data_IF_455023861579
#
_entry.id   IF_455023861579
#
_cell.length_a   1.000
_cell.length_b   1.000
_cell.length_c   1.000
_cell.angle_alpha   90.00
_cell.angle_beta   90.00
_cell.angle_gamma   90.00
#
_symmetry.space_group_name_H-M   'P 1'
#
loop_
_entity.id
_entity.type
_entity.pdbx_description
1 polymer ?
#
# COMPACT_ATOMS: atom_id res chain seq x y z
N UNK A 1 -12.14 21.38 3.07
CA UNK A 1 -10.84 21.86 2.85
C UNK A 1 -9.92 21.91 3.82
N UNK A 2 -8.68 21.91 4.09
CA UNK A 2 -7.52 21.85 5.48
C UNK A 2 -7.31 23.83 5.78
N UNK A 3 -7.48 24.11 6.83
CA UNK A 3 -7.13 25.18 7.18
C UNK A 3 -5.72 25.63 6.84
N UNK A 4 -5.45 26.64 6.41
CA UNK A 4 -4.35 26.56 5.95
C UNK A 4 -3.75 28.02 5.58
N UNK A 5 -2.73 28.72 6.22
CA UNK A 5 -2.08 29.85 6.44
C UNK A 5 -1.09 30.02 4.81
N UNK A 6 -1.10 30.95 4.19
CA UNK A 6 -0.09 31.37 3.11
C UNK A 6 1.42 31.10 4.26
N UNK A 7 2.70 30.95 3.23
CA UNK A 7 3.48 31.09 3.72
C UNK A 7 4.49 32.18 3.54
N UNK A 8 5.39 33.21 4.31
CA UNK A 8 6.30 34.30 3.97
C UNK A 8 7.81 33.71 4.26
N UNK A 9 8.89 33.58 3.18
CA UNK A 9 9.78 32.86 3.59
C UNK A 9 11.11 34.45 4.30
N UNK A 10 11.40 33.92 5.45
CA UNK A 10 12.78 34.85 5.65
C UNK A 10 13.92 34.65 4.74
N UNK A 11 14.87 35.16 4.30
CA UNK A 11 15.92 35.22 3.24
C UNK A 11 16.65 33.93 3.63
N UNK A 12 16.72 32.31 3.11
CA UNK A 12 17.61 31.39 3.85
C UNK A 12 16.70 29.90 4.14
N UNK A 13 15.70 30.42 4.65
CA UNK A 13 14.96 29.13 4.97
C UNK A 13 14.20 28.32 3.84
N UNK A 14 13.59 27.32 3.20
CA UNK A 14 12.89 26.71 2.50
C UNK A 14 12.03 25.47 3.15
N UNK A 15 10.66 25.62 3.06
CA UNK A 15 10.23 24.34 3.60
C UNK A 15 9.84 24.03 2.23
N UNK A 16 9.38 22.77 2.19
CA UNK A 16 9.07 21.98 1.22
C UNK A 16 7.85 21.06 1.57
N UNK A 17 7.01 20.59 0.19
CA UNK A 17 5.83 20.21 0.54
C UNK A 17 6.13 19.13 0.88
N UNK A 18 4.82 18.15 1.83
CA UNK A 18 5.39 17.07 2.25
C UNK A 18 4.89 16.04 1.29
N UNK A 19 4.19 16.14 0.17
CA UNK A 19 4.21 15.20 -0.81
C UNK A 19 5.08 15.25 -1.73
N UNK A 20 5.32 16.16 -2.78
CA UNK A 20 6.34 16.53 -3.77
C UNK A 20 7.91 16.99 -3.81
N UNK A 21 7.83 17.18 -2.70
CA UNK A 21 9.07 18.08 -2.09
C UNK A 21 9.52 19.39 -2.68
N UNK A 22 8.49 19.65 -3.43
CA UNK A 22 8.68 21.21 -4.04
C UNK A 22 8.73 22.40 -3.27
N UNK A 23 9.19 23.39 -3.26
CA UNK A 23 9.29 24.13 -2.36
C UNK A 23 7.28 24.78 -1.85
N UNK A 24 7.15 24.66 -1.10
CA UNK A 24 5.87 24.52 -0.26
C UNK A 24 5.37 26.48 -0.13
N UNK A 25 4.39 27.04 -0.39
CA UNK A 25 3.83 28.10 0.04
C UNK A 25 2.63 27.98 1.23
N UNK A 26 2.03 27.23 1.19
CA UNK A 26 0.93 26.74 2.44
C UNK A 26 1.28 25.56 3.52
N UNK A 27 0.65 26.02 4.57
CA UNK A 27 1.06 25.19 5.94
C UNK A 27 -0.02 25.21 6.83
N UNK A 28 -0.20 23.71 7.39
CA UNK A 28 -1.31 23.54 8.07
C UNK A 28 -1.81 24.70 9.24
N UNK A 29 -2.61 25.49 8.99
CA UNK A 29 -3.01 26.47 10.01
C UNK A 29 -3.03 25.73 11.55
N UNK A 30 -3.02 24.64 11.93
CA UNK A 30 -3.69 23.66 13.33
C UNK A 30 -2.57 23.04 13.96
N UNK A 31 -1.80 22.37 13.26
CA UNK A 31 -0.69 21.97 13.36
C UNK A 31 1.03 22.86 13.30
N UNK A 32 0.75 23.13 12.34
CA UNK A 32 2.07 23.75 11.61
C UNK A 32 2.77 23.59 11.31
N UNK A 33 3.25 21.83 11.79
CA UNK A 33 3.70 20.93 11.13
C UNK A 33 4.18 20.69 9.58
N UNK A 34 3.22 20.55 9.27
CA UNK A 34 3.10 19.95 7.74
C UNK A 34 2.90 20.99 6.66
N UNK A 35 3.52 20.96 5.83
CA UNK A 35 3.76 22.07 4.65
C UNK A 35 2.89 21.50 3.11
N UNK A 36 2.61 22.37 2.20
CA UNK A 36 2.16 21.98 1.02
C UNK A 36 2.49 23.28 -0.25
N UNK A 37 3.02 22.77 -1.19
CA UNK A 37 2.66 23.47 -2.30
C UNK A 37 1.87 23.91 -2.91
N UNK A 38 1.70 24.76 -3.55
CA UNK A 38 0.08 25.49 -4.59
C UNK A 38 -0.88 24.12 -5.07
N UNK A 39 -0.33 23.12 -4.82
CA UNK A 39 -1.69 22.07 -5.70
C UNK A 39 -2.32 21.47 -4.57
N UNK A 40 -3.61 22.57 -5.10
CA UNK A 40 -4.83 21.62 -3.80
C UNK A 40 -5.21 20.08 -3.90
N UNK A 41 -4.66 19.20 -5.04
CA UNK A 41 -4.65 17.77 -5.02
C UNK A 41 -3.42 17.80 -3.83
N UNK A 42 -2.66 17.50 -3.26
CA UNK A 42 -1.71 17.26 -2.18
C UNK A 42 -1.72 17.57 -1.46
N UNK A 43 -2.65 18.67 -0.75
CA UNK A 43 -3.13 19.31 0.06
C UNK A 43 -4.12 18.12 0.33
N UNK A 44 -5.44 17.71 -0.15
CA UNK A 44 -6.52 17.15 -0.50
C UNK A 44 -5.96 15.81 -0.16
N UNK A 45 -5.05 15.15 -0.28
CA UNK A 45 -4.59 13.65 -0.57
C UNK A 45 -3.81 13.57 0.53
N UNK A 46 -3.26 14.88 1.02
CA UNK A 46 -2.32 14.40 2.43
C UNK A 46 -3.59 14.39 3.20
N UNK A 47 -4.65 15.58 3.65
CA UNK A 47 -5.65 15.63 4.55
C UNK A 47 -6.25 13.80 4.69
N UNK A 48 -7.42 13.67 3.54
CA UNK A 48 -8.19 12.51 3.38
C UNK A 48 -7.02 11.08 3.78
N UNK A 49 -5.99 11.38 3.44
CA UNK A 49 -5.31 10.03 3.36
C UNK A 49 -4.54 10.14 4.64
N UNK A 50 -3.97 10.79 5.66
CA UNK A 50 -3.60 10.53 6.73
C UNK A 50 -3.62 12.00 7.72
N UNK A 51 -3.87 13.08 7.27
CA UNK A 51 -3.41 14.53 8.35
C UNK A 51 -4.66 14.34 8.97
N UNK A 52 -5.28 14.69 8.65
CA UNK A 52 -6.39 14.78 9.62
C UNK A 52 -6.46 13.77 10.73
N UNK A 53 -6.34 12.30 10.47
CA UNK A 53 -5.39 11.82 11.95
C UNK A 53 -4.81 12.22 12.95
N UNK A 54 -3.83 12.57 12.37
CA UNK A 54 -2.81 13.08 12.88
C UNK A 54 -2.09 14.52 13.56
N UNK A 55 -3.53 15.47 12.57
CA UNK A 55 -2.83 16.73 13.11
C UNK A 55 -2.85 17.20 14.59
N UNK A 56 -4.01 16.69 15.37
CA UNK A 56 -3.61 17.05 16.88
C UNK A 56 -2.40 16.67 17.09
N UNK A 57 -2.07 15.22 17.02
CA UNK A 57 -0.51 14.84 17.36
C UNK A 57 0.11 16.05 17.28
N UNK A 58 0.22 16.70 16.09
CA UNK A 58 1.16 17.86 16.14
C UNK A 58 1.56 19.21 15.86
N UNK A 59 0.41 19.34 16.86
CA UNK A 59 0.12 21.08 17.44
C UNK A 59 1.07 20.83 18.53
N UNK A 60 1.78 22.51 18.45
CA UNK A 60 2.87 22.76 19.74
C UNK A 60 2.36 22.56 20.54
N UNK A 61 1.55 22.16 21.53
CA UNK A 61 1.46 22.25 22.96
C UNK A 61 1.72 21.18 23.35
N UNK A 62 1.20 20.10 22.44
CA UNK A 62 1.43 18.15 22.40
C UNK A 62 3.27 18.22 22.68
N UNK A 63 3.69 18.95 22.93
CA UNK A 63 5.51 18.42 22.40
C UNK A 63 6.01 17.78 23.83
N UNK A 64 5.39 17.29 24.51
CA UNK A 64 6.10 16.08 25.43
C UNK A 64 5.55 15.03 24.66
N UNK A 65 6.83 14.43 24.43
CA UNK A 65 6.92 12.97 24.07
C UNK A 65 5.74 12.29 23.01
N UNK A 66 5.71 12.44 21.30
CA UNK A 66 5.21 11.63 20.78
C UNK A 66 6.16 10.92 20.40
N UNK A 67 6.03 9.34 20.93
CA UNK A 67 6.31 8.27 20.24
C UNK A 67 6.68 8.33 18.69
N UNK A 68 7.29 8.42 18.29
CA UNK A 68 7.60 8.15 16.93
C UNK A 68 7.15 6.72 15.95
N UNK A 69 7.12 5.70 17.32
CA UNK A 69 6.44 4.73 16.91
C UNK A 69 4.79 4.63 16.78
N UNK A 70 4.73 5.76 17.76
CA UNK A 70 2.94 5.95 17.37
C UNK A 70 2.38 6.32 16.16
N UNK A 71 3.33 7.16 15.55
CA UNK A 71 2.90 8.03 14.32
C UNK A 71 3.03 7.07 13.48
N UNK A 72 3.84 5.67 13.41
CA UNK A 72 4.89 5.07 12.02
C UNK A 72 2.97 3.91 12.29
N UNK A 73 2.88 3.61 13.41
CA UNK A 73 1.42 2.98 13.60
C UNK A 73 0.30 2.98 13.03
N UNK A 74 -0.20 4.65 13.26
CA UNK A 74 -1.35 5.12 12.76
C UNK A 74 -1.12 4.86 11.07
N UNK A 75 -0.18 5.20 10.74
CA UNK A 75 0.39 5.37 9.28
C UNK A 75 0.51 4.16 8.68
N UNK A 76 0.65 2.90 8.89
CA UNK A 76 0.55 1.89 8.84
C UNK A 76 -0.85 1.75 8.45
N UNK A 77 -1.52 1.30 9.34
CA UNK A 77 -2.94 0.73 9.50
C UNK A 77 -3.73 1.75 8.34
N UNK A 78 -3.26 2.85 8.42
CA UNK A 78 -4.30 4.52 7.44
C UNK A 78 -4.21 3.40 6.10
N UNK A 79 -2.97 3.20 5.27
CA UNK A 79 -2.14 3.08 4.68
C UNK A 79 -2.51 1.32 3.77
N UNK A 80 -2.66 0.39 4.94
CA UNK A 80 -2.86 -0.75 4.95
C UNK A 80 -4.36 -1.03 4.85
N UNK A 81 -5.47 -0.15 5.31
CA UNK A 81 -6.74 0.27 5.08
C UNK A 81 -7.16 0.61 3.90
N UNK A 82 -6.23 1.90 3.40
CA UNK A 82 -6.70 2.33 2.27
C UNK A 82 -6.69 1.69 1.06
N UNK A 83 -4.82 1.16 0.67
CA UNK A 83 -4.79 -0.14 0.13
C UNK A 83 -5.56 -1.03 -0.18
N UNK A 84 -5.96 -1.95 0.83
CA UNK A 84 -7.17 -3.00 0.96
C UNK A 84 -8.85 -2.46 -0.06
N UNK A 85 -8.84 -0.90 0.02
CA UNK A 85 -10.11 -0.35 -0.49
C UNK A 85 -9.33 -0.42 -2.36
N UNK A 86 -8.29 0.05 -2.35
CA UNK A 86 -7.88 0.44 -3.65
C UNK A 86 -7.76 1.46 -3.91
N UNK A 87 -7.94 2.30 -3.06
CA UNK A 87 -7.66 4.06 -2.84
C UNK A 87 -6.07 4.07 -2.75
N UNK A 88 -5.42 3.70 -3.99
CA UNK A 88 -4.39 4.19 -3.87
C UNK A 88 -3.61 5.69 -3.95
N UNK A 89 -4.04 6.37 -4.37
CA UNK A 89 -3.99 7.71 -3.85
C UNK A 89 -3.86 8.13 -2.70
N UNK A 90 -5.01 8.04 -2.36
CA UNK A 90 -5.27 8.29 -0.42
C UNK A 90 -4.19 7.41 0.73
N UNK A 91 -3.76 6.31 -0.07
CA UNK A 91 -2.87 5.54 0.80
C UNK A 91 -1.44 5.68 0.75
N UNK A 92 -1.18 6.58 -0.57
CA UNK A 92 0.15 7.64 -0.31
C UNK A 92 1.01 8.06 -0.06
N UNK A 93 0.18 9.07 0.70
CA UNK A 93 0.55 9.75 1.71
C UNK A 93 0.69 9.10 3.41
N UNK A 94 0.10 7.99 3.29
CA UNK A 94 0.20 7.77 4.93
C UNK A 94 1.46 6.57 4.68
N UNK A 95 1.64 6.17 3.81
CA UNK A 95 3.11 5.41 3.23
C UNK A 95 3.99 5.81 3.48
N UNK A 96 4.26 6.96 2.54
CA UNK A 96 5.16 7.96 2.48
C UNK A 96 5.24 8.19 3.93
N UNK A 97 4.67 9.00 4.55
CA UNK A 97 5.06 9.43 6.22
C UNK A 97 5.43 8.31 7.19
N UNK A 98 4.49 7.30 6.79
CA UNK A 98 5.74 5.45 7.87
C UNK A 98 6.91 5.79 7.43
N UNK A 99 7.27 5.84 6.42
CA UNK A 99 9.10 5.44 5.30
C UNK A 99 9.48 6.43 6.55
N UNK A 100 9.29 7.94 6.50
CA UNK A 100 10.06 8.84 7.05
C UNK A 100 10.39 8.77 8.52
N UNK A 101 9.10 8.48 8.81
CA UNK A 101 9.04 8.48 10.35
C UNK A 101 9.81 6.85 11.06
N UNK A 102 9.79 5.65 10.22
CA UNK A 102 10.52 4.77 10.32
C UNK A 102 12.45 5.01 10.28
N UNK A 103 12.59 6.30 9.20
CA UNK A 103 13.88 6.46 9.03
C UNK A 103 14.24 6.95 10.39
N UNK A 104 13.35 8.28 10.44
CA UNK A 104 13.80 9.02 11.82
C UNK A 104 13.85 8.74 13.39
N UNK A 105 13.68 7.43 12.99
CA UNK A 105 13.07 6.47 14.80
C UNK A 105 14.19 5.26 14.93
N UNK A 106 14.18 4.63 13.37
CA UNK A 106 15.23 2.97 13.06
C UNK A 106 16.61 3.61 12.55
N UNK A 107 16.39 4.81 11.85
CA UNK A 107 17.92 5.19 11.26
C UNK A 107 17.46 4.72 9.59
N UNK A 108 18.32 4.83 8.70
CA UNK A 108 18.41 4.08 7.56
C UNK A 108 19.11 3.16 7.72
N UNK A 109 18.39 2.13 6.42
CA UNK A 109 18.19 0.72 5.91
C UNK A 109 18.43 -0.17 7.28
N UNK A 110 17.18 0.46 7.93
CA UNK A 110 16.56 -0.79 9.31
C UNK A 110 15.46 -1.75 8.76
N UNK A 111 15.43 -2.78 9.07
CA UNK A 111 14.29 -4.21 8.67
C UNK A 111 12.74 -3.72 8.85
N UNK A 112 12.79 -2.16 9.79
CA UNK A 112 11.70 -1.91 9.79
C UNK A 112 11.04 -0.93 8.55
N UNK A 113 12.15 -0.67 7.37
CA UNK A 113 11.68 0.29 6.55
C UNK A 113 11.07 -1.08 5.35
N UNK A 114 11.48 -2.63 5.47
CA UNK A 114 10.99 -2.84 4.09
C UNK A 114 9.58 -2.87 4.34
N UNK A 115 8.92 -2.71 5.74
CA UNK A 115 7.27 -2.86 5.66
C UNK A 115 7.20 -1.08 5.09
N UNK A 116 7.46 -0.19 5.21
CA UNK A 116 7.22 0.79 4.80
C UNK A 116 7.37 1.07 3.18
N UNK A 117 8.42 0.46 2.83
CA UNK A 117 8.68 0.49 0.96
C UNK A 117 7.74 -0.71 0.85
N UNK A 118 7.45 -1.81 1.33
CA UNK A 118 6.26 -2.41 0.60
C UNK A 118 4.47 -2.16 0.44
N UNK A 119 4.34 -0.99 1.39
CA UNK A 119 2.78 -0.28 1.51
C UNK A 119 3.58 1.19 0.48
N UNK A 120 4.62 1.85 0.21
CA UNK A 120 4.59 2.48 -1.02
C UNK A 120 4.92 2.06 -2.30
N UNK A 121 5.20 1.03 -2.38
CA UNK A 121 5.59 0.18 -3.28
C UNK A 121 4.11 -0.28 -3.89
N UNK A 122 3.27 -0.90 -3.32
CA UNK A 122 1.96 -1.14 -3.47
C UNK A 122 0.93 0.38 -4.31
N UNK A 123 1.19 1.25 -3.08
CA UNK A 123 0.44 2.30 -3.68
C UNK A 123 1.02 2.80 -5.15
N UNK A 124 2.55 2.86 -5.44
CA UNK A 124 2.77 3.25 -6.78
C UNK A 124 2.40 2.44 -7.59
N UNK A 125 1.92 0.75 -7.58
CA UNK A 125 1.82 0.25 -8.65
C UNK A 125 0.52 0.68 -8.74
N UNK A 126 -0.55 0.59 -7.93
CA UNK A 126 -1.61 0.89 -8.20
C UNK A 126 -2.08 2.55 -8.96
N UNK A 127 -1.02 3.28 -8.66
CA UNK A 127 -1.34 4.41 -9.51
C UNK A 127 -0.48 4.62 -10.66
N UNK A 128 0.05 3.50 -11.44
CA UNK A 128 1.07 3.34 -12.49
C UNK A 128 2.43 3.55 -12.12
N UNK A 129 3.01 4.05 -11.23
CA UNK A 129 4.37 4.76 -11.18
C UNK A 129 5.40 3.54 -10.98
N UNK A 130 5.26 2.60 -11.79
CA UNK A 130 6.13 1.37 -12.01
C UNK A 130 7.58 1.19 -11.80
N UNK A 131 7.87 2.42 -12.20
CA UNK A 131 9.92 2.86 -12.22
C UNK A 131 9.95 2.94 -10.44
N UNK A 132 9.17 3.55 -9.65
CA UNK A 132 9.65 3.80 -8.69
C UNK A 132 9.04 2.75 -7.76
N UNK A 133 8.17 1.82 -8.05
CA UNK A 133 7.58 0.88 -7.33
C UNK A 133 8.70 -0.27 -7.14
N UNK A 134 9.14 -0.50 -8.69
CA UNK A 134 10.50 -1.75 -8.96
C UNK A 134 11.51 -1.03 -8.16
N UNK A 135 11.96 -0.05 -8.33
CA UNK A 135 13.34 0.57 -7.11
C UNK A 135 12.97 0.39 -5.46
N UNK A 136 11.73 0.32 -4.77
CA UNK A 136 11.02 0.60 -3.82
C UNK A 136 11.15 -1.00 -2.72
N UNK A 137 10.75 -1.81 -4.41
CA UNK A 137 10.85 -3.47 -4.03
C UNK A 137 11.97 -3.93 -3.83
N UNK A 138 13.15 -3.28 -5.02
CA UNK A 138 14.36 -3.70 -4.88
C UNK A 138 15.05 -3.41 -3.46
N UNK A 139 14.70 -2.25 -2.62
CA UNK A 139 15.39 -2.09 -1.50
C UNK A 139 14.48 -2.44 -0.50
N UNK A 140 13.84 -3.74 -0.45
CA UNK A 140 12.99 -4.91 0.29
C UNK A 140 14.37 -5.79 0.19
N UNK A 141 14.47 -5.91 -1.26
CA UNK A 141 15.01 -7.33 -1.57
C UNK A 141 16.14 -7.41 -0.59
N UNK A 142 17.13 -6.18 -0.76
CA UNK A 142 18.10 -5.73 -0.17
C UNK A 142 18.40 -6.02 1.31
N UNK A 143 17.26 -5.71 2.30
CA UNK A 143 16.69 -5.34 3.18
C UNK A 143 16.88 -6.72 4.06
N UNK A 144 15.78 -7.92 3.24
CA UNK A 144 15.49 -9.07 3.48
C UNK A 144 17.33 -9.88 3.12
N UNK A 145 18.20 -9.35 2.52
CA UNK A 145 19.53 -10.33 2.10
C UNK A 145 20.38 -9.92 3.44
N UNK A 146 20.51 -8.33 4.27
CA UNK A 146 20.91 -8.26 5.16
C UNK A 146 20.56 -9.12 6.70
N UNK A 147 19.06 -9.21 6.66
CA UNK A 147 18.01 -10.10 8.31
C UNK A 147 17.72 -11.07 7.60
N UNK A 148 17.83 -12.20 7.31
CA UNK A 148 17.04 -13.33 6.90
C UNK A 148 16.28 -13.65 8.02
N UNK A 149 16.30 -13.58 9.46
CA UNK A 149 15.59 -14.20 10.40
C UNK A 149 14.47 -13.46 9.81
N UNK A 150 13.79 -12.58 9.58
CA UNK A 150 12.58 -11.82 9.58
C UNK A 150 11.84 -12.11 7.76
N UNK A 151 12.49 -13.01 7.39
CA UNK A 151 12.33 -13.37 5.38
C UNK A 151 11.04 -13.65 5.53
N UNK A 152 10.41 -14.60 6.44
CA UNK A 152 9.57 -15.39 5.77
C UNK A 152 7.76 -14.15 6.08
N UNK A 153 7.94 -13.35 6.65
CA UNK A 153 6.84 -12.51 6.88
C UNK A 153 6.82 -11.26 6.07
N UNK A 154 7.83 -11.45 5.78
CA UNK A 154 7.98 -9.70 4.12
C UNK A 154 8.29 -10.66 3.31
N UNK A 155 8.57 -11.46 2.87
CA UNK A 155 8.74 -12.04 1.75
C UNK A 155 7.73 -12.54 0.93
N UNK A 156 6.25 -13.03 1.66
CA UNK A 156 5.39 -13.24 0.79
C UNK A 156 4.56 -12.03 0.81
N UNK A 157 4.57 -10.50 0.88
CA UNK A 157 4.17 -9.24 0.67
C UNK A 157 5.13 -8.99 -0.39
N UNK A 158 6.19 -8.92 -0.43
CA UNK A 158 7.03 -9.00 -1.32
C UNK A 158 6.85 -9.60 -2.76
N UNK A 159 6.73 -11.00 -2.65
CA UNK A 159 6.09 -11.65 -3.80
C UNK A 159 4.75 -11.15 -4.55
N UNK A 160 3.74 -10.81 -3.68
CA UNK A 160 2.76 -10.33 -4.01
C UNK A 160 2.70 -8.92 -5.02
N UNK A 161 3.57 -8.35 -4.14
CA UNK A 161 3.88 -6.88 -4.85
C UNK A 161 4.61 -7.26 -6.06
N UNK A 162 5.42 -7.97 -6.43
CA UNK A 162 6.40 -8.25 -7.71
C UNK A 162 5.46 -8.92 -8.93
N UNK A 163 4.50 -9.73 -8.35
CA UNK A 163 3.29 -10.16 -8.95
C UNK A 163 2.52 -9.10 -9.77
N UNK A 164 2.09 -8.37 -8.81
CA UNK A 164 1.46 -7.09 -9.09
C UNK A 164 2.15 -5.99 -10.27
N UNK A 165 3.08 -5.94 -10.03
CA UNK A 165 4.52 -4.97 -10.95
C UNK A 165 4.59 -6.00 -12.06
N UNK A 166 5.05 -7.48 -12.39
CA UNK A 166 5.09 -7.53 -13.52
C UNK A 166 3.61 -7.91 -14.42
N UNK A 167 2.57 -8.17 -13.59
CA UNK A 167 1.07 -8.13 -14.11
C UNK A 167 0.51 -6.47 -14.64
N UNK A 168 1.36 -5.35 -14.00
CA UNK A 168 0.80 -4.02 -14.72
C UNK A 168 2.16 -3.64 -15.82
N UNK A 169 3.27 -4.36 -15.83
CA UNK A 169 4.23 -4.42 -16.80
C UNK A 169 3.79 -5.36 -18.10
N UNK A 170 2.79 -6.41 -18.09
CA UNK A 170 2.38 -7.08 -18.99
C UNK A 170 3.35 -8.35 -19.02
N UNK A 171 4.15 -8.33 -18.47
CA UNK A 171 5.13 -9.65 -17.95
C UNK A 171 4.52 -10.71 -17.39
N UNK A 172 3.71 -11.49 -18.19
CA UNK A 172 2.44 -12.13 -17.21
C UNK A 172 3.69 -13.48 -16.79
N UNK A 173 4.56 -14.03 -17.28
CA UNK A 173 5.07 -14.84 -16.79
C UNK A 173 6.39 -15.16 -15.63
N UNK A 174 6.66 -13.85 -15.58
CA UNK A 174 6.97 -13.63 -13.94
C UNK A 174 5.87 -13.27 -13.03
N UNK A 175 4.80 -12.24 -13.34
CA UNK A 175 3.77 -12.59 -12.37
C UNK A 175 3.13 -13.51 -12.40
N UNK A 176 3.50 -14.69 -13.08
CA UNK A 176 2.66 -15.70 -12.77
C UNK A 176 3.95 -16.81 -11.76
N UNK A 177 5.11 -16.34 -11.69
CA UNK A 177 6.21 -16.98 -10.63
C UNK A 177 6.22 -16.77 -9.42
N UNK A 178 5.99 -15.11 -8.90
CA UNK A 178 5.96 -14.51 -8.26
C UNK A 178 4.66 -14.96 -7.29
N UNK A 179 3.57 -14.86 -8.13
CA UNK A 179 2.07 -15.44 -7.17
C UNK A 179 2.43 -16.51 -7.19
N UNK A 180 3.01 -17.51 -7.96
CA UNK A 180 3.14 -18.93 -7.14
C UNK A 180 3.91 -18.79 -5.91
N UNK A 181 5.07 -18.03 -5.82
CA UNK A 181 5.83 -18.45 -4.89
C UNK A 181 5.14 -17.57 -2.94
N UNK A 182 4.32 -16.62 -3.65
CA UNK A 182 3.24 -15.74 -3.04
C UNK A 182 2.42 -16.81 -2.19
N UNK A 183 1.86 -17.79 -2.78
CA UNK A 183 0.94 -18.35 -2.50
C UNK A 183 1.46 -20.01 -1.77
N UNK A 184 2.81 -20.29 -2.03
CA UNK A 184 3.53 -21.44 -1.76
C UNK A 184 3.84 -21.09 -0.10
N UNK A 185 3.58 -19.75 -0.15
CA UNK A 185 4.30 -19.77 1.77
C UNK A 185 3.04 -20.41 2.64
N UNK A 186 1.87 -20.07 2.33
CA UNK A 186 0.99 -20.66 2.83
C UNK A 186 0.06 -21.47 2.63
N UNK A 187 0.51 -21.96 1.60
CA UNK A 187 -0.18 -22.99 1.02
C UNK A 187 -0.51 -24.15 2.29
N UNK A 188 -1.72 -24.53 1.86
CA UNK A 188 -2.53 -25.14 3.40
C UNK A 188 -3.13 -24.43 4.31
N UNK A 189 -2.83 -23.62 4.48
CA UNK A 189 -3.55 -22.51 5.44
C UNK A 189 -4.98 -21.79 5.36
N UNK A 190 -5.89 -22.30 5.64
CA UNK A 190 -7.06 -21.75 5.19
C UNK A 190 -7.75 -20.60 5.88
N UNK A 191 -6.67 -19.38 4.77
CA UNK A 191 -6.98 -17.95 5.48
C UNK A 191 -7.36 -17.00 4.60
N UNK A 192 -7.85 -16.02 4.69
CA UNK A 192 -8.69 -14.94 4.00
C UNK A 192 -7.74 -14.45 2.89
N UNK A 193 -6.35 -14.09 3.86
CA UNK A 193 -5.02 -14.25 2.93
C UNK A 193 -4.77 -14.76 1.65
N UNK A 194 -4.41 -16.14 1.70
CA UNK A 194 -4.47 -17.34 0.47
C UNK A 194 -5.68 -17.01 -0.68
N UNK A 195 -6.58 -16.73 0.05
CA UNK A 195 -7.71 -16.50 -0.93
C UNK A 195 -7.24 -15.37 -2.01
N UNK A 196 -7.05 -13.98 -1.49
CA UNK A 196 -6.06 -12.71 -1.87
C UNK A 196 -5.36 -13.28 -3.30
N UNK A 197 -4.51 -14.24 -2.45
CA UNK A 197 -2.83 -14.25 -3.42
C UNK A 197 -4.01 -15.38 -4.72
N UNK A 198 -4.65 -16.34 -4.25
CA UNK A 198 -5.05 -17.37 -5.50
C UNK A 198 -5.92 -16.37 -6.63
N UNK A 199 -6.48 -15.26 -6.14
CA UNK A 199 -7.56 -14.28 -6.76
C UNK A 199 -6.31 -13.47 -7.86
N UNK A 200 -5.44 -13.25 -7.35
CA UNK A 200 -4.22 -12.21 -8.28
C UNK A 200 -3.52 -13.33 -9.38
N UNK A 201 -3.32 -14.82 -8.70
CA UNK A 201 -3.09 -15.92 -9.72
C UNK A 201 -3.86 -16.16 -11.03
N UNK A 202 -4.77 -16.43 -10.39
CA UNK A 202 -6.42 -16.27 -11.08
C UNK A 202 -6.45 -15.40 -12.91
N UNK A 203 -6.28 -14.10 -12.13
CA UNK A 203 -6.75 -13.16 -13.44
C UNK A 203 -5.10 -13.05 -14.11
N UNK A 204 -4.13 -13.86 -13.78
CA UNK A 204 -2.80 -13.84 -15.04
C UNK A 204 -2.89 -14.65 -15.36
N UNK A 205 -3.02 -16.09 -14.70
CA UNK A 205 -3.80 -17.22 -15.65
C UNK A 205 -5.07 -16.79 -16.57
N UNK A 206 -5.99 -16.26 -16.55
CA UNK A 206 -7.09 -15.44 -17.62
C UNK A 206 -6.42 -14.78 -18.73
N UNK A 207 -5.80 -13.99 -18.12
CA UNK A 207 -4.32 -12.83 -19.22
C UNK A 207 -3.78 -14.14 -20.12
N UNK A 208 -3.20 -14.86 -19.74
CA UNK A 208 -2.47 -15.51 -20.59
C UNK A 208 -3.57 -16.63 -21.42
N UNK A 209 -4.67 -16.92 -21.38
CA UNK A 209 -5.68 -17.68 -21.98
C UNK A 209 -5.80 -19.42 -21.25
N UNK A 210 -5.17 -19.14 -20.17
CA UNK A 210 -4.86 -20.58 -19.32
C UNK A 210 -6.81 -20.78 -18.89
N UNK A 211 -7.69 -21.60 -19.73
CA UNK A 211 -9.16 -21.33 -18.84
C UNK A 211 -9.24 -22.97 -18.12
N UNK A 212 -8.49 -23.71 -18.39
CA UNK A 212 -8.70 -24.84 -17.18
C UNK A 212 -7.97 -24.69 -16.05
N UNK A 213 -6.76 -23.96 -15.81
CA UNK A 213 -6.59 -23.64 -15.26
C UNK A 213 -6.98 -22.28 -14.27
N UNK A 214 -7.33 -21.64 -14.63
CA UNK A 214 -8.08 -20.82 -13.92
C UNK A 214 -9.71 -20.95 -13.86
N UNK A 215 -10.06 -21.53 -14.12
CA UNK A 215 -11.26 -22.64 -13.73
C UNK A 215 -10.62 -23.47 -11.87
N UNK A 216 -10.15 -24.11 -12.10
CA UNK A 216 -8.91 -24.98 -11.22
C UNK A 216 -9.42 -24.05 -9.84
N UNK A 217 -8.69 -23.19 -10.16
CA UNK A 217 -7.83 -21.98 -9.04
C UNK A 217 -9.23 -21.40 -8.38
N UNK A 218 -10.11 -21.19 -9.13
CA UNK A 218 -11.53 -20.27 -8.85
C UNK A 218 -12.28 -21.64 -8.07
N UNK A 219 -12.39 -22.64 -8.30
CA UNK A 219 -13.00 -24.23 -7.45
C UNK A 219 -11.94 -23.90 -6.01
N UNK A 220 -10.96 -23.91 -6.06
CA UNK A 220 -9.66 -23.80 -4.77
C UNK A 220 -10.73 -22.27 -3.88
N UNK A 221 -10.54 -21.55 -4.59
CA UNK A 221 -10.84 -20.17 -3.93
C UNK A 221 -12.16 -20.32 -3.24
N UNK A 222 -13.01 -20.93 -3.98
CA UNK A 222 -14.30 -21.18 -3.39
C UNK A 222 -14.21 -22.21 -2.30
N UNK A 223 -13.81 -23.29 -2.14
CA UNK A 223 -13.05 -24.00 -0.88
C UNK A 223 -13.02 -22.76 0.02
N UNK A 224 -11.98 -22.47 -0.37
CA UNK A 224 -10.96 -21.39 1.01
C UNK A 224 -12.30 -20.73 1.55
N UNK A 225 -12.86 -19.83 0.70
CA UNK A 225 -13.67 -19.16 1.30
C UNK A 225 -15.53 -19.52 1.59
N UNK A 226 -15.43 -20.37 1.32
CA UNK A 226 -17.29 -21.30 1.74
C UNK A 226 -17.46 -20.61 1.07
N UNK A 227 -17.95 -20.25 -0.47
CA UNK A 227 -18.66 -19.65 -1.36
C UNK A 227 -19.90 -20.69 -2.01
N UNK A 228 -21.07 -20.63 -1.96
CA UNK A 228 -21.98 -21.26 -2.63
C UNK A 228 -22.50 -21.36 -4.33
N UNK A 229 -22.05 -19.55 -4.47
CA UNK A 229 -22.77 -19.19 -6.04
C UNK A 229 -21.66 -18.80 -7.02
N UNK A 230 -22.33 -19.00 -8.04
CA UNK A 230 -21.21 -18.99 -9.41
C UNK A 230 -21.63 -17.72 -10.23
N UNK A 231 -22.37 -16.81 -10.17
CA UNK A 231 -22.76 -15.31 -10.90
C UNK A 231 -21.12 -14.66 -10.80
N UNK A 232 -20.65 -15.20 -9.68
CA UNK A 232 -19.39 -14.19 -9.51
C UNK A 232 -17.72 -14.71 -10.70
N UNK A 233 -17.86 -15.76 -10.89
CA UNK A 233 -17.08 -16.00 -12.29
C UNK A 233 -17.50 -15.47 -13.63
N UNK A 234 -18.62 -15.55 -13.80
CA UNK A 234 -18.92 -14.80 -15.38
C UNK A 234 -18.62 -13.35 -14.70
N UNK A 235 -19.07 -12.49 -13.31
CA UNK A 235 -18.68 -11.04 -13.54
C UNK A 235 -16.99 -10.94 -13.55
N UNK A 236 -16.50 -11.57 -12.63
CA UNK A 236 -14.97 -11.64 -13.08
C UNK A 236 -14.71 -11.22 -14.45
N UNK A 237 -14.83 -12.58 -15.68
CA UNK A 237 -14.78 -12.82 -16.62
C UNK A 237 -15.06 -11.60 -17.16
N UNK A 238 -15.98 -11.09 -17.12
CA UNK A 238 -17.01 -9.36 -17.59
C UNK A 238 -16.02 -7.96 -17.39
N UNK A 239 -15.79 -7.71 -16.16
CA UNK A 239 -15.40 -7.11 -15.25
C UNK A 239 -14.29 -6.96 -14.65
N UNK A 240 -13.13 -6.85 -15.95
CA UNK A 240 -11.85 -7.47 -15.76
C UNK A 240 -10.92 -5.68 -14.78
N UNK A 241 -11.78 -5.12 -14.36
CA UNK A 241 -11.09 -3.62 -13.52
C UNK A 241 -11.90 -3.70 -12.07
N UNK A 242 -12.90 -4.60 -11.36
CA UNK A 242 -13.90 -3.58 -10.81
C UNK A 242 -13.46 -4.30 -8.87
N UNK A 243 -12.56 -5.53 -8.94
CA UNK A 243 -12.69 -6.84 -7.89
C UNK A 243 -11.79 -6.42 -6.75
N UNK A 244 -11.22 -5.09 -6.60
CA UNK A 244 -10.97 -4.30 -5.06
C UNK A 244 -11.90 -4.19 -4.28
N UNK A 245 -13.07 -3.99 -5.16
CA UNK A 245 -14.55 -3.41 -4.80
C UNK A 245 -15.46 -4.24 -3.71
N UNK A 246 -15.11 -5.20 -4.91
CA UNK A 246 -16.08 -7.09 -4.06
C UNK A 246 -15.21 -8.04 -3.48
N UNK A 247 -13.85 -7.74 -2.91
CA UNK A 247 -13.33 -7.71 -1.52
C UNK A 247 -13.63 -7.32 -0.56
N UNK A 248 -13.79 -5.90 -0.72
CA UNK A 248 -14.81 -4.87 0.43
C UNK A 248 -15.41 -5.81 0.94
N UNK A 249 -16.71 -6.23 -0.06
CA UNK A 249 -17.86 -6.34 0.24
C UNK A 249 -18.24 -7.94 1.20
N UNK A 250 -17.24 -8.72 0.67
CA UNK A 250 -17.24 -10.42 1.08
C UNK A 250 -16.59 -9.91 2.52
N UNK A 251 -15.73 -9.06 3.05
CA UNK A 251 -15.79 -8.93 4.40
C UNK A 251 -16.17 -8.11 5.42
N UNK A 252 -17.08 -7.45 4.44
CA UNK A 252 -18.21 -6.78 5.23
C UNK A 252 -19.06 -7.58 5.51
N UNK A 253 -18.76 -9.33 5.65
CA UNK A 253 -20.19 -9.95 5.85
C UNK A 253 -19.48 -10.95 6.90
N UNK A 254 -18.49 -11.02 6.91
CA UNK A 254 -17.92 -11.91 7.99
C UNK A 254 -17.53 -11.36 9.41
N UNK A 255 -17.68 -9.96 9.28
CA UNK A 255 -17.46 -9.00 10.17
C UNK A 255 -18.92 -8.59 11.13
N UNK A 256 -20.47 -8.48 11.00
CA UNK A 256 -21.25 -9.03 11.30
C UNK A 256 -21.70 -10.25 11.34
#
# INVERSE_FOLDING_TARGET
LIPTTPLAFPKGMKKVCELCQSPACLQCAMCTAFCYCGHAEHQRADWVGIHERICKLFVPIHKETKSGLEVIEICTLVAQSKLFEGKHQEAWPAALLCLRYTEDVHGPQSVHQAHAFLLLAEANIGLGNLALAAELLSQVEWVLLETPECRNSLLQRLNGNFGCLHAATGNLEDARFYFANDVNIFFGVNSTFTAGSLFLMVDVFAKMKKTVITRSLYQEIRSVLNIEYDEDYKLHLKKRHVWGILAMNFHRRLIL
#
